data_IF_163539761687
#
_entry.id   IF_163539761687
#
_cell.length_a   1.000
_cell.length_b   1.000
_cell.length_c   1.000
_cell.angle_alpha   90.00
_cell.angle_beta   90.00
_cell.angle_gamma   90.00
#
_symmetry.space_group_name_H-M   'P 1'
#
loop_
_entity.id
_entity.type
_entity.pdbx_description
1 polymer ?
#
# COMPACT_ATOMS: atom_id res chain seq x y z
N UNK A 1 -53.33 -10.82 53.42
CA UNK A 1 -52.41 -10.27 52.97
C UNK A 1 -51.09 -10.96 51.89
N UNK A 2 -50.82 -10.08 50.82
CA UNK A 2 -50.33 -9.37 50.55
C UNK A 2 -48.51 -10.39 50.54
N UNK A 3 -47.65 -10.74 49.28
CA UNK A 3 -47.92 -9.83 48.39
C UNK A 3 -47.64 -10.78 46.91
N UNK A 4 -47.62 -10.76 45.75
CA UNK A 4 -47.67 -11.07 44.65
C UNK A 4 -45.32 -10.91 44.49
N UNK A 5 -44.94 -11.33 44.13
CA UNK A 5 -43.80 -11.45 43.02
C UNK A 5 -43.85 -12.46 42.47
N UNK A 6 -44.57 -12.53 41.12
CA UNK A 6 -44.30 -12.56 39.58
C UNK A 6 -42.39 -12.61 39.51
N UNK A 7 -41.78 -13.66 39.20
CA UNK A 7 -40.82 -13.94 38.41
C UNK A 7 -41.13 -14.74 37.35
N UNK A 8 -40.53 -13.73 36.31
CA UNK A 8 -40.89 -14.16 34.72
C UNK A 8 -39.64 -14.65 34.28
N UNK A 9 -39.57 -16.08 33.20
CA UNK A 9 -38.61 -16.58 32.91
C UNK A 9 -37.65 -15.87 31.85
N UNK A 10 -36.58 -15.81 32.78
CA UNK A 10 -35.60 -15.45 31.88
C UNK A 10 -35.76 -15.95 30.40
N UNK A 11 -34.80 -15.07 29.44
CA UNK A 11 -34.11 -15.40 28.42
C UNK A 11 -34.15 -16.17 27.16
N UNK A 12 -35.48 -15.77 26.25
CA UNK A 12 -35.38 -16.59 24.99
C UNK A 12 -33.92 -15.77 24.53
N UNK A 13 -32.64 -16.73 24.50
CA UNK A 13 -31.56 -16.28 23.47
C UNK A 13 -32.05 -17.18 22.01
N UNK A 14 -31.95 -15.75 20.90
CA UNK A 14 -32.80 -16.37 20.01
C UNK A 14 -31.54 -17.44 19.47
N UNK A 15 -31.63 -18.11 18.45
CA UNK A 15 -30.87 -19.10 17.91
C UNK A 15 -29.78 -18.30 17.32
N UNK A 16 -28.49 -18.35 17.60
CA UNK A 16 -27.76 -17.64 17.03
C UNK A 16 -27.18 -18.84 15.89
N UNK A 17 -27.35 -18.05 14.77
CA UNK A 17 -26.68 -19.18 13.29
C UNK A 17 -25.21 -19.16 13.63
N UNK A 18 -24.93 -20.44 13.12
CA UNK A 18 -23.84 -20.81 13.21
C UNK A 18 -22.31 -20.23 12.39
N UNK A 19 -21.48 -19.97 12.50
CA UNK A 19 -20.51 -19.02 11.35
C UNK A 19 -20.14 -19.84 10.10
N UNK A 20 -19.96 -19.06 9.03
CA UNK A 20 -19.53 -19.56 7.80
C UNK A 20 -18.18 -20.61 7.86
N UNK A 21 -17.68 -20.52 8.78
CA UNK A 21 -16.22 -21.60 8.72
C UNK A 21 -16.55 -22.61 9.96
N UNK A 22 -17.62 -22.48 11.04
CA UNK A 22 -18.17 -23.85 11.60
C UNK A 22 -18.83 -24.43 10.62
N UNK A 23 -19.68 -23.92 9.62
CA UNK A 23 -20.16 -25.12 9.19
C UNK A 23 -18.86 -25.54 8.39
N UNK A 24 -18.28 -24.94 7.33
CA UNK A 24 -17.12 -25.18 6.54
C UNK A 24 -16.51 -26.56 7.08
N UNK A 25 -16.59 -26.29 8.45
CA UNK A 25 -15.36 -27.47 9.37
C UNK A 25 -16.65 -28.54 9.38
N UNK A 26 -17.57 -28.18 9.82
CA UNK A 26 -18.12 -29.48 10.08
C UNK A 26 -18.53 -30.77 8.80
N UNK A 27 -18.36 -29.52 7.42
CA UNK A 27 -18.63 -30.89 5.88
C UNK A 27 -16.86 -31.16 5.88
N UNK A 28 -16.04 -31.16 6.98
CA UNK A 28 -14.24 -31.61 6.63
C UNK A 28 -13.80 -30.64 5.64
N UNK A 29 -14.24 -29.61 5.46
CA UNK A 29 -13.90 -28.96 4.04
C UNK A 29 -13.04 -27.77 4.31
N UNK A 30 -11.66 -27.40 3.88
CA UNK A 30 -10.50 -26.76 3.72
C UNK A 30 -10.65 -25.61 3.14
N UNK A 31 -10.69 -24.14 3.43
CA UNK A 31 -11.06 -22.66 3.35
C UNK A 31 -10.18 -22.88 1.68
N UNK A 32 -8.88 -23.44 1.45
CA UNK A 32 -8.45 -23.91 -0.37
C UNK A 32 -10.03 -24.32 -1.09
N UNK A 33 -10.35 -25.68 -0.70
CA UNK A 33 -11.39 -26.00 -1.22
C UNK A 33 -12.89 -25.49 -1.34
N UNK A 34 -13.40 -24.66 -0.57
CA UNK A 34 -14.36 -24.48 -0.96
C UNK A 34 -13.90 -22.92 -1.55
N UNK A 35 -12.83 -21.93 -1.89
CA UNK A 35 -12.36 -21.16 -2.33
C UNK A 35 -12.85 -21.54 -3.85
N UNK A 36 -11.98 -22.81 -4.45
CA UNK A 36 -11.52 -23.60 -5.58
C UNK A 36 -13.50 -23.87 -5.96
N UNK A 37 -13.63 -24.00 -5.70
CA UNK A 37 -15.34 -24.53 -5.65
C UNK A 37 -16.18 -23.26 -6.08
N UNK A 38 -15.74 -22.40 -5.56
CA UNK A 38 -16.48 -21.24 -5.80
C UNK A 38 -16.06 -19.75 -6.86
N UNK A 39 -14.76 -20.13 -7.16
CA UNK A 39 -13.49 -19.73 -8.19
C UNK A 39 -13.15 -18.47 -7.61
N UNK A 40 -13.00 -18.10 -6.22
CA UNK A 40 -12.60 -17.13 -5.73
C UNK A 40 -11.03 -17.42 -5.34
N UNK A 41 -10.20 -16.32 -4.74
CA UNK A 41 -8.96 -16.96 -4.11
C UNK A 41 -9.38 -17.36 -2.12
N UNK A 42 -8.68 -18.08 -1.78
CA UNK A 42 -8.83 -18.73 0.06
C UNK A 42 -8.69 -17.04 0.54
N UNK A 43 -8.15 -15.88 0.43
CA UNK A 43 -8.25 -14.77 1.00
C UNK A 43 -9.29 -13.86 1.17
N UNK A 44 -10.36 -14.48 -0.12
CA UNK A 44 -11.34 -13.78 -0.42
C UNK A 44 -12.50 -14.51 0.53
N UNK A 45 -12.66 -16.11 0.73
CA UNK A 45 -13.29 -16.78 1.58
C UNK A 45 -12.98 -16.43 3.11
N UNK A 46 -11.53 -16.30 3.56
CA UNK A 46 -11.25 -15.77 4.70
C UNK A 46 -11.70 -14.27 5.12
N UNK A 47 -12.15 -13.59 4.35
CA UNK A 47 -12.68 -12.36 4.51
C UNK A 47 -13.73 -12.51 4.97
N UNK A 48 -14.85 -13.55 3.96
CA UNK A 48 -16.50 -13.62 4.38
C UNK A 48 -16.64 -14.06 5.53
N UNK A 49 -15.86 -15.53 5.95
CA UNK A 49 -15.59 -15.88 7.34
C UNK A 49 -16.06 -15.10 8.15
N UNK A 50 -14.96 -13.91 8.04
CA UNK A 50 -14.61 -13.08 8.96
C UNK A 50 -15.67 -12.02 9.40
N UNK A 51 -16.82 -12.00 7.92
CA UNK A 51 -17.58 -11.09 7.82
C UNK A 51 -17.17 -9.47 7.13
N UNK A 52 -16.10 -9.50 6.82
CA UNK A 52 -15.36 -8.13 6.39
C UNK A 52 -15.87 -7.97 5.06
N UNK A 53 -16.47 -8.54 4.21
CA UNK A 53 -17.37 -8.31 3.07
C UNK A 53 -18.17 -9.35 2.72
N UNK A 54 -19.52 -8.80 2.08
CA UNK A 54 -20.26 -10.27 1.29
C UNK A 54 -19.92 -10.73 0.28
N UNK A 55 -20.38 -11.66 -0.34
CA UNK A 55 -20.08 -12.29 -1.58
C UNK A 55 -21.29 -11.44 -2.69
N UNK A 56 -21.40 -11.24 -3.73
CA UNK A 56 -22.39 -10.72 -4.89
C UNK A 56 -23.20 -11.80 -4.92
N UNK A 57 -24.50 -11.54 -5.35
CA UNK A 57 -25.49 -12.65 -5.55
C UNK A 57 -25.29 -13.76 -6.41
N UNK A 58 -24.44 -14.04 -7.15
CA UNK A 58 -23.53 -14.69 -8.31
C UNK A 58 -22.89 -16.05 -7.59
N UNK A 59 -21.53 -14.79 -6.49
CA UNK A 59 -20.59 -15.57 -5.55
C UNK A 59 -21.91 -16.02 -4.41
N UNK A 60 -22.70 -15.70 -3.94
CA UNK A 60 -23.18 -16.16 -2.69
C UNK A 60 -23.80 -17.47 -3.10
N UNK A 61 -24.73 -17.46 -4.65
CA UNK A 61 -24.94 -19.01 -4.95
C UNK A 61 -24.03 -19.99 -5.00
N UNK A 62 -22.83 -19.92 -5.49
CA UNK A 62 -22.31 -20.43 -5.76
C UNK A 62 -21.71 -21.13 -4.23
N UNK A 63 -21.63 -20.52 -3.25
CA UNK A 63 -21.01 -20.55 -1.99
C UNK A 63 -22.36 -21.76 -1.17
N UNK A 64 -23.69 -21.20 -1.91
CA UNK A 64 -24.24 -22.17 -1.43
C UNK A 64 -24.09 -23.43 -1.59
N UNK A 65 -24.11 -23.25 -2.85
CA UNK A 65 -23.82 -24.96 -3.47
C UNK A 65 -22.42 -25.55 -2.92
N UNK A 66 -21.70 -25.23 -2.52
CA UNK A 66 -19.97 -25.61 -2.42
C UNK A 66 -20.36 -25.62 -0.72
N UNK A 67 -20.62 -25.00 0.17
CA UNK A 67 -21.21 -25.47 1.47
C UNK A 67 -22.41 -26.48 1.81
N UNK A 68 -23.12 -26.78 0.76
CA UNK A 68 -24.92 -27.40 0.34
C UNK A 68 -26.02 -26.98 1.59
N UNK A 69 -25.97 -25.99 1.37
CA UNK A 69 -26.76 -24.60 2.15
C UNK A 69 -27.82 -24.09 0.96
N UNK A 70 -28.89 -23.54 1.72
CA UNK A 70 -29.87 -22.85 0.92
C UNK A 70 -29.08 -21.94 0.52
N UNK A 71 -29.93 -20.89 -0.36
CA UNK A 71 -29.09 -19.72 -0.83
C UNK A 71 -29.65 -18.53 0.60
N UNK A 72 -31.13 -18.52 1.30
CA UNK A 72 -31.83 -17.63 2.12
C UNK A 72 -30.67 -17.89 3.45
N UNK A 73 -29.99 -19.40 3.39
CA UNK A 73 -29.19 -19.38 4.83
C UNK A 73 -28.02 -18.78 4.73
N UNK A 74 -27.31 -18.53 3.31
CA UNK A 74 -26.07 -18.06 2.91
C UNK A 74 -26.35 -16.66 2.97
N UNK A 75 -27.69 -16.06 2.93
CA UNK A 75 -27.91 -14.68 3.03
C UNK A 75 -28.00 -14.34 4.40
N UNK A 76 -28.23 -15.69 5.27
CA UNK A 76 -28.59 -15.05 6.70
C UNK A 76 -27.17 -14.95 7.26
N UNK A 77 -26.29 -15.49 7.02
CA UNK A 77 -24.74 -15.70 7.34
C UNK A 77 -24.58 -14.23 7.41
N UNK A 78 -25.30 -13.40 6.26
CA UNK A 78 -24.72 -11.76 5.91
C UNK A 78 -25.63 -10.84 6.29
N UNK A 79 -26.85 -11.27 6.32
CA UNK A 79 -27.72 -10.41 7.07
C UNK A 79 -27.78 -9.39 7.99
N UNK A 80 -26.76 -9.95 9.15
CA UNK A 80 -26.59 -8.61 9.65
C UNK A 80 -24.52 -8.50 8.67
N UNK A 81 -25.09 -7.36 7.64
CA UNK A 81 -24.15 -6.91 6.86
C UNK A 81 -22.31 -6.60 8.03
N UNK A 82 -21.55 -6.56 7.02
CA UNK A 82 -20.09 -6.62 7.65
C UNK A 82 -20.42 -5.76 8.91
N UNK A 83 -19.54 -6.04 10.20
CA UNK A 83 -18.90 -5.32 11.29
C UNK A 83 -17.98 -4.22 10.70
N UNK A 84 -17.93 -3.65 9.89
CA UNK A 84 -17.29 -2.78 9.27
C UNK A 84 -17.74 -0.65 8.85
N UNK A 85 -17.22 -0.33 9.15
CA UNK A 85 -18.21 1.02 9.78
C UNK A 85 -19.11 1.50 8.09
N UNK A 86 -20.49 1.85 8.37
CA UNK A 86 -20.97 2.87 7.00
C UNK A 86 -20.23 3.19 6.04
N UNK A 87 -20.24 3.25 4.84
CA UNK A 87 -20.02 3.85 3.63
C UNK A 87 -19.16 5.21 3.77
N UNK A 88 -17.41 4.67 4.13
CA UNK A 88 -17.08 6.21 4.52
C UNK A 88 -17.20 7.07 3.53
N UNK A 89 -17.65 7.72 3.41
CA UNK A 89 -17.29 9.52 3.01
C UNK A 89 -15.50 9.20 2.87
N UNK A 90 -15.04 9.53 1.58
CA UNK A 90 -13.56 9.83 1.55
C UNK A 90 -13.25 10.85 0.60
N UNK A 91 -11.98 11.76 0.89
CA UNK A 91 -11.60 12.63 0.91
C UNK A 91 -10.33 12.46 0.03
N UNK A 92 -9.62 12.85 -1.00
CA UNK A 92 -8.54 12.79 -1.25
C UNK A 92 -7.05 12.88 0.09
N UNK A 93 -6.11 12.13 -0.79
CA UNK A 93 -5.07 12.00 0.53
C UNK A 93 -3.75 12.59 -0.08
N UNK A 94 -3.88 13.06 -1.41
CA UNK A 94 -2.52 13.39 -2.07
C UNK A 94 -1.84 14.70 -2.00
N UNK A 95 -2.36 15.50 -1.00
CA UNK A 95 -1.95 17.00 -0.46
C UNK A 95 -1.54 16.51 0.45
N UNK A 96 -1.48 15.53 1.65
CA UNK A 96 -1.30 15.04 2.46
C UNK A 96 0.27 15.30 3.09
N UNK A 97 1.14 15.41 1.90
CA UNK A 97 2.37 14.71 1.89
C UNK A 97 3.22 16.45 1.96
N UNK A 98 2.38 17.05 0.93
CA UNK A 98 3.16 19.00 1.18
C UNK A 98 2.83 19.34 2.49
N UNK A 99 1.55 19.74 3.25
CA UNK A 99 1.05 19.66 4.44
C UNK A 99 2.19 19.32 5.89
N UNK A 100 2.11 17.98 5.66
CA UNK A 100 2.94 17.59 6.80
C UNK A 100 4.20 17.90 6.59
N UNK A 101 5.29 17.82 5.53
CA UNK A 101 6.25 18.20 5.16
C UNK A 101 6.60 19.91 5.64
N UNK A 102 5.72 20.46 5.23
CA UNK A 102 6.20 22.12 5.50
C UNK A 102 5.84 22.29 6.83
N UNK A 103 5.20 21.12 7.58
CA UNK A 103 5.22 20.88 9.26
C UNK A 103 6.46 19.69 9.94
N UNK A 104 7.50 20.13 9.07
CA UNK A 104 8.45 18.83 10.03
C UNK A 104 8.14 17.73 10.20
N UNK A 105 6.41 17.08 9.91
CA UNK A 105 6.56 15.96 10.80
C UNK A 105 6.88 15.09 9.69
N UNK A 106 7.16 13.75 10.67
CA UNK A 106 7.37 12.44 9.67
C UNK A 106 6.07 11.64 9.66
N UNK A 107 5.48 10.49 8.40
CA UNK A 107 4.33 9.89 7.91
C UNK A 107 4.25 9.37 9.12
N UNK A 108 4.93 8.61 10.05
CA UNK A 108 4.81 7.64 11.41
C UNK A 108 3.96 8.77 12.24
N UNK A 109 4.16 10.18 12.48
CA UNK A 109 3.67 10.30 13.44
C UNK A 109 1.91 11.00 13.27
N UNK A 110 1.96 10.71 11.65
CA UNK A 110 0.36 11.22 11.56
C UNK A 110 -0.38 9.09 12.09
N UNK A 111 0.66 8.84 11.40
CA UNK A 111 0.00 7.18 11.40
C UNK A 111 -0.19 6.51 13.14
N UNK A 112 0.45 6.81 14.12
CA UNK A 112 0.74 6.94 15.52
C UNK A 112 -0.88 7.50 15.99
N UNK A 113 -1.01 9.26 15.43
CA UNK A 113 -1.88 9.70 16.29
C UNK A 113 -3.49 9.18 15.35
N UNK A 114 -3.48 8.89 14.50
CA UNK A 114 -4.53 8.07 13.64
C UNK A 114 -5.09 6.83 14.14
N UNK A 115 -3.67 5.89 15.13
CA UNK A 115 -3.84 4.35 14.90
C UNK A 115 -3.66 3.23 13.57
N UNK A 116 -3.46 3.80 12.41
CA UNK A 116 -2.88 3.35 11.41
C UNK A 116 -1.64 3.05 11.29
N UNK A 117 -1.36 1.90 10.02
CA UNK A 117 -0.17 1.81 9.82
C UNK A 117 0.83 3.00 8.95
N UNK A 118 2.39 3.20 8.97
CA UNK A 118 2.75 4.20 7.99
C UNK A 118 2.66 4.14 6.34
N UNK A 119 2.16 2.88 6.26
CA UNK A 119 2.07 2.47 4.36
C UNK A 119 0.85 3.08 4.68
N UNK A 120 -0.29 3.24 5.64
CA UNK A 120 -1.60 3.89 5.35
C UNK A 120 -1.38 5.21 4.55
N UNK A 121 -0.84 6.24 5.09
CA UNK A 121 -0.49 7.36 5.37
C UNK A 121 0.29 7.54 3.98
N UNK A 122 1.11 6.42 3.46
CA UNK A 122 1.50 7.12 1.71
C UNK A 122 0.99 6.32 1.04
N UNK A 123 -0.02 5.31 1.45
CA UNK A 123 -0.67 5.12 0.13
C UNK A 123 -1.59 6.06 -0.23
N UNK A 124 -2.33 7.20 1.23
CA UNK A 124 -3.06 8.47 0.82
C UNK A 124 -2.83 9.22 0.20
N UNK A 125 -1.15 9.80 0.53
CA UNK A 125 0.25 10.21 0.12
C UNK A 125 -0.06 10.33 -1.95
N UNK A 126 0.66 9.42 -2.02
CA UNK A 126 0.32 8.72 -3.36
C UNK A 126 -0.95 8.67 -4.15
N UNK A 127 -2.15 8.82 -3.42
CA UNK A 127 -3.34 8.75 -3.97
C UNK A 127 -3.83 7.53 -4.40
N UNK A 128 -3.20 6.34 -3.70
CA UNK A 128 -3.17 4.79 -4.11
C UNK A 128 -4.84 4.52 -3.44
N UNK A 129 -4.99 5.27 -2.38
CA UNK A 129 -5.90 5.19 -1.66
C UNK A 129 -6.83 6.52 -1.17
N UNK A 130 -7.81 6.62 -0.97
CA UNK A 130 -8.45 7.68 -0.33
C UNK A 130 -8.60 7.80 1.04
N UNK A 131 -8.53 9.26 1.85
CA UNK A 131 -8.74 9.21 3.18
C UNK A 131 -10.21 8.88 3.67
N UNK A 132 -10.81 8.27 4.90
CA UNK A 132 -11.88 8.11 5.52
C UNK A 132 -11.86 9.90 5.92
N UNK A 133 -13.34 10.38 5.70
CA UNK A 133 -13.80 11.63 6.35
C UNK A 133 -13.83 11.53 7.67
N UNK A 134 -14.36 10.27 8.46
CA UNK A 134 -13.72 10.67 9.95
C UNK A 134 -12.88 10.10 10.81
N UNK A 135 -11.22 10.29 9.39
CA UNK A 135 -9.81 10.41 9.79
C UNK A 135 -9.59 11.95 10.31
N UNK A 136 -10.37 12.96 9.47
CA UNK A 136 -10.11 14.27 9.38
C UNK A 136 -9.78 15.38 10.63
N UNK A 137 -10.79 14.66 11.79
CA UNK A 137 -10.77 15.51 12.52
C UNK A 137 -9.60 14.95 13.35
N UNK A 138 -9.16 14.03 13.31
CA UNK A 138 -8.06 13.79 14.91
C UNK A 138 -6.62 13.99 13.66
N UNK A 139 -7.13 13.66 12.44
CA UNK A 139 -5.71 14.30 11.71
C UNK A 139 -5.72 15.97 11.24
N UNK A 140 -6.53 17.19 11.35
CA UNK A 140 -6.40 18.24 11.53
C UNK A 140 -6.09 18.75 12.83
N UNK A 141 -6.37 17.84 13.57
CA UNK A 141 -5.60 18.27 15.18
C UNK A 141 -4.27 17.62 15.07
N UNK A 142 -3.78 16.73 14.81
CA UNK A 142 -2.48 16.71 14.57
C UNK A 142 -1.47 17.01 13.59
N UNK A 143 -2.41 18.01 12.70
CA UNK A 143 -1.38 19.31 11.58
C UNK A 143 -1.66 20.42 12.84
N UNK A 144 -2.29 20.73 13.34
CA UNK A 144 -2.90 22.08 13.98
C UNK A 144 -3.63 22.72 13.36
N UNK A 145 -4.53 22.51 12.42
CA UNK A 145 -5.71 22.96 11.53
C UNK A 145 -7.36 22.61 11.95
N UNK A 146 -8.23 23.14 11.12
CA UNK A 146 -9.06 23.34 11.33
C UNK A 146 -9.49 21.67 10.26
N UNK A 147 -10.96 20.95 10.96
CA UNK A 147 -10.93 19.86 9.78
C UNK A 147 -11.76 20.24 8.59
N UNK A 148 -12.11 21.08 8.79
CA UNK A 148 -13.16 21.76 7.14
C UNK A 148 -12.00 22.62 6.64
N UNK A 149 -11.19 23.31 7.14
CA UNK A 149 -9.93 23.97 6.48
C UNK A 149 -8.39 22.48 5.93
N UNK A 150 -8.44 21.53 6.60
CA UNK A 150 -7.75 19.96 5.73
C UNK A 150 -8.44 19.43 4.80
N UNK A 151 -9.59 19.56 4.96
CA UNK A 151 -10.76 18.97 3.82
C UNK A 151 -10.85 19.89 2.52
N UNK A 152 -10.63 20.96 3.05
CA UNK A 152 -10.93 22.10 1.45
C UNK A 152 -9.38 22.05 1.18
N UNK A 153 -8.37 22.20 2.00
CA UNK A 153 -7.16 22.02 1.47
C UNK A 153 -6.32 20.96 0.73
N UNK A 154 -6.96 19.43 1.17
CA UNK A 154 -6.81 17.90 0.57
C UNK A 154 -7.75 18.09 -0.64
N UNK A 155 -8.82 18.61 -1.07
CA UNK A 155 -9.78 18.70 -2.24
C UNK A 155 -9.27 19.63 -3.29
N UNK A 156 -8.78 20.31 -3.22
CA UNK A 156 -8.36 22.07 -3.90
C UNK A 156 -6.57 21.57 -3.95
N UNK A 157 -6.19 20.78 -3.14
CA UNK A 157 -4.79 20.60 -3.39
C UNK A 157 -4.53 19.82 -4.71
N UNK A 158 -3.85 20.51 -5.47
CA UNK A 158 -4.00 20.09 -6.89
C UNK A 158 -3.62 18.62 -7.06
N UNK A 159 -4.47 17.73 -7.35
CA UNK A 159 -4.25 16.56 -7.90
C UNK A 159 -2.63 16.95 -8.66
N UNK A 160 -1.60 16.03 -8.20
CA UNK A 160 -0.14 15.99 -8.99
C UNK A 160 -0.79 15.81 -10.48
N UNK A 161 -0.92 17.17 -11.54
CA UNK A 161 -1.87 17.15 -11.82
C UNK A 161 -1.78 16.11 -13.50
N UNK A 162 -3.27 15.08 -13.81
CA UNK A 162 -3.41 14.62 -14.80
C UNK A 162 -3.79 16.18 -15.86
N UNK A 163 -2.88 16.80 -16.09
CA UNK A 163 -3.37 17.88 -16.79
C UNK A 163 -3.11 17.13 -18.41
N UNK A 164 -4.52 16.90 -18.70
CA UNK A 164 -5.08 16.35 -19.84
C UNK A 164 -4.47 17.75 -21.06
N UNK A 165 -3.22 17.98 -20.86
CA UNK A 165 -2.40 19.13 -21.71
C UNK A 165 -2.20 17.32 -22.64
N UNK A 166 -2.41 17.55 -23.97
CA UNK A 166 -2.21 16.25 -25.04
C UNK A 166 -0.85 16.35 -25.51
N UNK A 167 -0.23 15.38 -24.44
CA UNK A 167 1.22 15.07 -24.14
C UNK A 167 0.81 13.22 -24.16
N UNK A 168 -0.63 13.03 -24.71
CA UNK A 168 -0.86 12.06 -25.04
C UNK A 168 0.17 11.10 -26.26
N UNK A 169 1.13 10.93 -26.03
CA UNK A 169 1.74 9.83 -27.28
C UNK A 169 3.27 10.48 -26.92
N UNK A 170 3.71 12.20 -26.44
CA UNK A 170 5.16 11.93 -25.91
C UNK A 170 6.46 11.18 -25.86
N UNK A 171 6.02 10.45 -24.80
CA UNK A 171 6.44 8.90 -24.88
C UNK A 171 7.09 8.04 -25.86
N UNK A 172 5.64 7.81 -26.40
CA UNK A 172 5.69 6.84 -28.06
C UNK A 172 6.59 7.87 -29.16
N UNK A 173 6.28 9.00 -29.02
CA UNK A 173 7.74 9.72 -29.81
C UNK A 173 8.49 10.16 -29.77
N UNK A 174 9.35 10.08 -28.43
CA UNK A 174 10.39 9.94 -28.00
C UNK A 174 10.91 8.73 -28.51
N UNK A 175 10.17 7.42 -28.24
CA UNK A 175 10.22 5.96 -28.84
C UNK A 175 10.74 5.94 -30.30
N UNK A 176 9.79 5.95 -31.33
CA UNK A 176 9.53 6.44 -32.83
C UNK A 176 11.07 6.94 -33.25
N UNK A 177 11.18 8.27 -32.72
CA UNK A 177 12.38 9.00 -32.90
C UNK A 177 14.05 8.22 -32.97
N UNK A 178 13.57 7.67 -31.89
CA UNK A 178 14.81 6.81 -31.51
C UNK A 178 14.81 4.82 -32.45
N UNK A 179 13.41 5.01 -33.24
CA UNK A 179 13.48 3.85 -33.52
C UNK A 179 13.40 2.84 -33.49
N UNK A 180 12.52 2.64 -32.22
CA UNK A 180 12.25 1.66 -31.64
C UNK A 180 10.62 1.01 -31.71
N UNK A 181 10.44 -0.49 -31.94
CA UNK A 181 9.05 -0.58 -31.70
C UNK A 181 8.77 -0.71 -30.33
N UNK A 182 7.25 -0.81 -29.89
CA UNK A 182 6.94 -1.28 -28.30
C UNK A 182 7.23 -2.43 -28.14
N UNK A 183 7.10 -3.40 -29.10
CA UNK A 183 7.63 -4.93 -28.91
C UNK A 183 8.99 -4.98 -28.08
N UNK A 184 9.80 -4.24 -29.14
CA UNK A 184 11.52 -4.23 -28.81
C UNK A 184 11.51 -3.64 -27.21
N UNK A 185 10.99 -2.38 -27.12
CA UNK A 185 11.78 -1.67 -25.65
C UNK A 185 10.76 -2.85 -24.87
N UNK A 186 9.29 -3.01 -24.82
CA UNK A 186 8.80 -3.90 -23.57
C UNK A 186 9.62 -4.84 -23.40
N UNK A 187 10.37 -5.97 -24.32
CA UNK A 187 11.18 -6.69 -24.20
C UNK A 187 12.63 -6.43 -23.61
N UNK A 188 13.10 -5.74 -24.18
CA UNK A 188 14.61 -4.68 -23.43
C UNK A 188 13.95 -3.97 -22.15
N UNK A 189 12.61 -3.72 -21.26
CA UNK A 189 12.44 -3.34 -20.36
C UNK A 189 12.29 -4.70 -19.42
N UNK A 190 11.72 -5.93 -20.22
CA UNK A 190 11.29 -6.79 -19.17
C UNK A 190 9.92 -6.69 -19.11
N UNK A 191 8.92 -5.88 -19.36
CA UNK A 191 7.37 -6.16 -19.20
C UNK A 191 6.62 -6.48 -20.65
N UNK A 192 5.47 -6.25 -20.17
CA UNK A 192 4.56 -6.30 -21.61
C UNK A 192 4.19 -5.11 -22.76
N UNK A 193 3.82 -5.52 -23.60
CA UNK A 193 3.75 -4.95 -24.80
C UNK A 193 2.64 -3.88 -24.13
N UNK A 194 1.37 -4.38 -23.60
CA UNK A 194 0.16 -3.68 -23.23
C UNK A 194 0.76 -2.59 -21.79
N UNK A 195 1.49 -2.87 -21.10
CA UNK A 195 2.20 -2.11 -20.07
C UNK A 195 2.60 -1.03 -20.51
N UNK A 196 3.87 -0.90 -22.02
CA UNK A 196 4.51 -0.27 -22.38
C UNK A 196 3.66 0.55 -23.04
N UNK A 197 2.38 0.20 -23.61
CA UNK A 197 1.14 1.18 -24.08
C UNK A 197 0.45 2.07 -23.20
N UNK A 198 0.43 1.11 -22.23
CA UNK A 198 -0.80 1.58 -21.55
C UNK A 198 0.19 3.38 -20.12
N UNK A 199 1.72 2.97 -20.39
CA UNK A 199 2.46 4.45 -20.02
C UNK A 199 2.82 5.52 -21.41
N UNK A 200 2.58 4.60 -22.21
CA UNK A 200 2.65 5.43 -23.63
C UNK A 200 1.64 6.52 -23.49
N UNK A 201 0.35 6.00 -23.40
CA UNK A 201 -1.22 6.62 -22.97
C UNK A 201 -1.68 7.46 -22.06
N UNK A 202 -1.01 7.26 -20.89
CA UNK A 202 -0.84 8.08 -19.74
C UNK A 202 -2.03 7.19 -18.90
N UNK A 203 -2.35 6.26 -19.41
CA UNK A 203 -3.25 4.98 -18.37
C UNK A 203 -2.28 5.02 -17.05
N UNK A 204 -1.41 4.33 -17.34
CA UNK A 204 -0.23 4.24 -15.99
C UNK A 204 0.93 4.96 -16.27
N UNK A 205 1.13 5.26 -14.70
CA UNK A 205 2.47 6.07 -14.29
C UNK A 205 4.04 4.80 -14.59
N UNK A 206 4.72 5.00 -15.59
CA UNK A 206 6.11 3.73 -15.54
C UNK A 206 7.03 4.07 -14.32
N UNK A 207 7.27 3.25 -13.52
CA UNK A 207 8.17 3.20 -12.27
C UNK A 207 9.92 3.58 -12.59
N UNK A 208 10.59 4.57 -12.04
CA UNK A 208 11.61 5.08 -12.18
C UNK A 208 12.62 4.32 -13.16
N UNK A 209 12.65 3.21 -12.45
CA UNK A 209 13.51 2.03 -13.08
C UNK A 209 13.70 1.95 -14.93
N UNK A 210 12.38 1.70 -14.95
CA UNK A 210 11.70 1.59 -16.61
C UNK A 210 12.20 3.11 -16.85
N UNK A 211 12.10 4.36 -16.63
CA UNK A 211 12.26 5.51 -17.31
C UNK A 211 13.95 5.42 -17.47
N UNK A 212 14.80 5.50 -16.22
CA UNK A 212 15.86 5.46 -16.56
C UNK A 212 16.53 4.26 -17.66
N UNK A 213 15.94 2.97 -17.85
CA UNK A 213 16.57 2.78 -19.21
C UNK A 213 15.80 2.88 -20.48
N UNK A 214 14.63 3.44 -20.36
CA UNK A 214 14.26 4.11 -21.75
C UNK A 214 14.93 5.44 -22.01
N UNK A 215 15.23 5.95 -20.66
CA UNK A 215 16.05 7.24 -21.16
C UNK A 215 17.32 7.03 -22.25
N UNK A 216 18.31 5.60 -21.30
CA UNK A 216 19.49 5.29 -21.89
C UNK A 216 18.89 4.67 -23.55
N UNK A 217 18.17 3.88 -23.72
CA UNK A 217 17.28 3.50 -25.06
C UNK A 217 17.15 4.12 -25.99
N UNK A 218 16.54 5.05 -25.59
CA UNK A 218 15.95 6.35 -26.46
C UNK A 218 17.53 7.94 -26.81
N UNK A 219 18.37 7.17 -25.86
CA UNK A 219 19.84 8.32 -25.95
C UNK A 219 19.26 9.67 -25.49
N UNK A 220 18.35 9.94 -24.74
CA UNK A 220 17.42 11.16 -23.84
C UNK A 220 17.93 10.98 -22.61
N UNK A 221 17.79 12.90 -22.19
CA UNK A 221 17.85 12.90 -20.64
C UNK A 221 16.73 12.01 -19.82
N UNK A 222 17.67 11.62 -18.65
CA UNK A 222 16.12 10.91 -17.92
C UNK A 222 14.68 11.96 -17.12
N UNK A 223 15.42 13.23 -17.24
CA UNK A 223 14.21 14.23 -16.67
C UNK A 223 13.09 14.48 -18.19
N UNK A 224 13.66 13.97 -19.12
CA UNK A 224 13.03 13.96 -20.97
C UNK A 224 11.69 13.20 -20.71
N UNK A 225 12.36 11.99 -20.84
CA UNK A 225 11.60 10.59 -20.42
C UNK A 225 10.52 10.80 -18.85
N UNK A 226 11.17 11.58 -18.07
CA UNK A 226 10.17 11.42 -17.34
C UNK A 226 9.17 12.57 -17.34
N UNK A 227 9.42 13.52 -18.01
CA UNK A 227 8.26 14.37 -18.54
C UNK A 227 7.22 13.92 -19.56
N UNK A 228 7.67 13.07 -20.47
CA UNK A 228 6.79 12.49 -21.33
C UNK A 228 6.29 11.19 -20.57
N UNK A 229 6.81 10.78 -19.85
CA UNK A 229 6.18 9.80 -18.93
C UNK A 229 5.14 10.37 -18.26
N UNK A 230 4.98 11.09 -17.55
CA UNK A 230 4.20 12.16 -16.58
C UNK A 230 4.70 11.31 -15.51
N UNK A 231 6.11 10.88 -15.27
CA UNK A 231 6.03 11.14 -13.62
C UNK A 231 7.45 12.52 -13.23
N UNK A 232 6.50 12.58 -11.78
CA UNK A 232 6.63 13.45 -10.88
C UNK A 232 8.24 13.10 -10.14
N UNK A 233 9.23 14.12 -9.83
CA UNK A 233 10.13 13.61 -9.71
C UNK A 233 10.26 12.81 -8.28
N UNK A 234 11.21 11.95 -8.00
CA UNK A 234 11.18 10.92 -7.26
C UNK A 234 11.23 11.32 -5.51
N UNK A 235 10.56 11.72 -4.67
CA UNK A 235 11.07 12.32 -3.43
C UNK A 235 12.14 11.15 -2.82
N UNK A 236 13.12 11.42 -2.10
CA UNK A 236 13.66 10.54 -1.34
C UNK A 236 14.93 9.98 -2.06
N UNK A 237 15.58 10.32 -3.00
CA UNK A 237 16.88 10.04 -3.98
C UNK A 237 18.00 10.92 -3.00
N UNK A 238 17.33 11.56 -2.35
CA UNK A 238 18.66 12.72 -1.80
C UNK A 238 18.97 12.74 -0.01
N UNK A 239 19.98 12.00 0.48
CA UNK A 239 20.31 11.94 1.78
C UNK A 239 19.51 13.37 2.58
N UNK A 240 19.79 14.38 1.91
CA UNK A 240 19.44 15.36 2.54
C UNK A 240 18.04 15.83 2.50
N UNK A 241 16.94 15.35 1.93
CA UNK A 241 15.96 15.55 2.23
C UNK A 241 15.07 14.63 3.32
N UNK A 242 15.85 13.23 3.72
CA UNK A 242 15.05 12.40 4.33
C UNK A 242 14.98 13.07 5.59
N UNK A 243 13.61 12.82 6.53
CA UNK A 243 13.32 12.92 7.84
C UNK A 243 13.31 11.58 8.94
N UNK A 244 13.80 11.41 10.39
CA UNK A 244 13.47 10.11 10.85
C UNK A 244 12.67 10.02 10.79
N UNK A 245 12.28 8.33 10.55
CA UNK A 245 11.28 8.06 10.50
C UNK A 245 10.63 7.52 8.92
N UNK A 246 11.14 8.30 7.67
CA UNK A 246 10.94 8.50 6.34
C UNK A 246 11.76 6.79 5.90
N UNK A 247 12.45 6.21 6.41
CA UNK A 247 12.78 4.93 6.00
C UNK A 247 12.48 3.88 5.14
N UNK A 248 11.23 3.61 5.89
CA UNK A 248 10.56 2.40 4.84
C UNK A 248 10.16 3.07 3.27
N UNK A 249 9.91 4.50 3.22
CA UNK A 249 9.73 5.19 2.00
C UNK A 249 10.85 5.24 1.12
N UNK A 250 11.97 5.96 2.02
CA UNK A 250 13.46 5.41 1.53
C UNK A 250 13.59 4.13 1.13
N UNK A 251 13.80 3.56 1.40
CA UNK A 251 14.06 2.34 0.96
C UNK A 251 13.19 1.32 -0.31
N UNK A 252 11.95 1.82 -0.21
CA UNK A 252 10.63 1.48 -1.41
C UNK A 252 10.87 2.20 -2.67
N UNK A 253 11.23 3.29 -2.47
CA UNK A 253 11.52 4.51 -3.57
C UNK A 253 13.88 3.98 -3.78
N UNK A 254 14.46 3.96 -3.15
CA UNK A 254 15.60 3.20 -3.76
C UNK A 254 15.64 1.88 -4.69
N UNK A 255 14.75 1.09 -3.98
CA UNK A 255 14.64 0.11 -4.69
C UNK A 255 13.56 -0.01 -6.25
N UNK A 256 12.59 0.86 -6.28
CA UNK A 256 12.02 0.96 -7.38
C UNK A 256 13.30 1.99 -7.99
N UNK A 257 13.60 2.85 -7.88
CA UNK A 257 14.73 3.61 -8.88
C UNK A 257 15.52 2.21 -9.25
N UNK A 258 16.05 1.97 -8.32
CA UNK A 258 17.06 0.59 -8.99
C UNK A 258 16.83 -0.50 -9.55
N UNK A 259 15.26 -0.98 -10.04
CA UNK A 259 14.40 -1.85 -10.77
C UNK A 259 14.25 -2.81 -9.65
N UNK A 260 14.77 -2.86 -8.55
CA UNK A 260 15.07 -4.27 -7.67
C UNK A 260 13.54 -4.91 -7.01
N UNK A 261 13.15 -6.03 -6.98
CA UNK A 261 12.06 -7.13 -6.28
C UNK A 261 12.66 -6.79 -4.94
N UNK A 262 11.68 -7.19 -3.68
CA UNK A 262 11.87 -7.10 -2.48
C UNK A 262 12.97 -8.70 -2.39
N UNK A 263 12.68 -9.44 -3.13
CA UNK A 263 13.61 -10.75 -3.48
C UNK A 263 14.71 -10.57 -3.98
N UNK A 264 15.23 -10.03 -4.67
CA UNK A 264 16.30 -9.31 -5.03
C UNK A 264 17.19 -8.20 -4.46
N UNK A 265 16.80 -7.22 -3.33
CA UNK A 265 17.24 -6.92 -1.90
C UNK A 265 17.50 -7.95 -1.20
N UNK A 266 16.39 -8.84 -1.12
CA UNK A 266 16.65 -9.49 0.07
C UNK A 266 17.96 -10.63 -0.02
N UNK A 267 18.25 -11.44 -1.54
CA UNK A 267 18.96 -11.69 -1.74
C UNK A 267 20.32 -11.30 -1.62
N UNK A 268 20.46 -9.73 -2.77
CA UNK A 268 21.93 -9.22 -2.06
C UNK A 268 22.28 -8.67 -0.71
N UNK A 269 21.02 -8.59 0.70
CA UNK A 269 21.46 -7.97 1.55
C UNK A 269 21.29 -9.44 2.26
N UNK A 270 21.62 -10.89 2.25
CA UNK A 270 21.56 -11.81 2.68
C UNK A 270 20.42 -12.07 3.68
N UNK A 271 19.14 -11.59 3.49
CA UNK A 271 18.13 -11.33 4.54
C UNK A 271 16.81 -12.23 4.09
N UNK A 272 16.01 -12.08 4.21
CA UNK A 272 14.49 -12.69 3.71
C UNK A 272 14.15 -11.91 3.06
N UNK A 273 12.70 -12.11 1.85
CA UNK A 273 11.72 -11.82 1.71
C UNK A 273 10.84 -10.85 2.35
N UNK A 274 10.30 -11.00 3.76
CA UNK A 274 9.52 -10.99 4.48
C UNK A 274 10.55 -9.57 5.41
N UNK A 275 11.49 -9.82 5.78
CA UNK A 275 12.39 -8.79 6.82
C UNK A 275 12.68 -7.35 5.67
N UNK A 276 12.69 -7.77 4.08
CA UNK A 276 12.87 -6.39 3.36
C UNK A 276 10.97 -5.93 3.31
N UNK A 277 9.50 -6.64 3.36
CA UNK A 277 8.33 -6.58 3.27
C UNK A 277 8.14 -5.29 4.48
N UNK A 278 8.74 -5.92 5.71
CA UNK A 278 8.66 -5.36 6.87
C UNK A 278 9.34 -4.12 7.08
N UNK A 279 10.83 -3.93 6.94
CA UNK A 279 11.43 -2.57 6.32
C UNK A 279 10.57 -1.29 5.76
N UNK A 280 9.96 -2.19 4.71
CA UNK A 280 9.36 -1.17 3.73
C UNK A 280 7.50 -1.06 4.09
N UNK A 281 7.52 -1.34 4.98
CA UNK A 281 6.13 -0.86 6.07
C UNK A 281 6.40 -0.24 7.27
N UNK A 282 7.56 0.03 7.57
CA UNK A 282 7.95 0.36 8.76
C UNK A 282 7.45 -0.33 10.05
N UNK A 283 7.33 -1.67 10.13
CA UNK A 283 7.01 -2.81 11.07
C UNK A 283 8.41 -3.16 11.47
N UNK A 284 9.73 -2.59 11.36
CA UNK A 284 10.49 -2.97 11.90
C UNK A 284 11.99 -1.99 10.87
N UNK A 285 13.16 -2.20 11.92
CA UNK A 285 14.33 -1.27 10.74
C UNK A 285 15.42 -3.18 10.48
N UNK A 286 16.04 -2.37 9.12
CA UNK A 286 17.74 -3.11 9.28
C UNK A 286 18.33 -2.75 10.76
N UNK A 287 19.32 -4.23 10.98
CA UNK A 287 20.07 -4.24 12.03
C UNK A 287 21.43 -3.74 11.23
N UNK A 288 22.42 -3.57 12.02
CA UNK A 288 24.05 -3.05 11.43
C UNK A 288 24.35 -3.41 9.79
N UNK A 289 23.87 -5.12 9.87
CA UNK A 289 24.57 -5.45 8.62
C UNK A 289 23.95 -5.39 7.45
N UNK A 290 22.37 -5.46 7.26
CA UNK A 290 21.58 -5.66 6.39
C UNK A 290 21.57 -4.03 6.32
N UNK A 291 21.43 -2.95 6.89
CA UNK A 291 21.69 -1.64 6.89
C UNK A 291 22.70 -1.23 5.93
N UNK A 292 24.55 -2.19 6.29
CA UNK A 292 25.47 -1.71 5.73
C UNK A 292 25.37 -2.55 4.21
N UNK A 293 24.84 -3.51 3.42
CA UNK A 293 24.66 -4.41 2.87
C UNK A 293 23.63 -3.00 1.71
N UNK A 294 22.72 -2.40 2.11
CA UNK A 294 21.95 -1.69 1.37
C UNK A 294 22.37 -0.25 1.15
N UNK A 295 23.24 0.27 2.08
CA UNK A 295 24.08 1.43 1.96
C UNK A 295 25.11 0.50 0.48
N UNK A 296 25.71 -0.05 0.31
CA UNK A 296 26.81 -0.19 -0.63
C UNK A 296 25.68 -0.54 -1.62
N UNK A 297 24.69 -1.26 -1.85
CA UNK A 297 23.96 -1.38 -3.07
C UNK A 297 22.93 -0.34 -3.34
N UNK A 298 22.26 0.81 -2.80
CA UNK A 298 22.22 2.14 -3.29
C UNK A 298 23.41 2.95 -3.75
N UNK A 299 24.36 2.77 -3.53
CA UNK A 299 25.68 3.74 -2.90
C UNK A 299 25.87 4.67 -2.45
N UNK A 300 25.10 4.55 -1.22
CA UNK A 300 25.13 5.48 -0.25
C UNK A 300 26.29 5.77 0.63
N UNK A 301 26.58 7.02 1.21
CA UNK A 301 27.63 7.33 1.93
C UNK A 301 27.62 6.44 3.57
N UNK A 302 28.46 5.95 3.83
CA UNK A 302 28.45 5.06 5.03
C UNK A 302 27.61 5.88 6.17
N UNK A 303 26.48 5.31 6.82
CA UNK A 303 25.58 5.48 7.44
C UNK A 303 24.82 6.79 7.73
N UNK A 304 24.69 7.00 5.69
CA UNK A 304 23.56 7.63 5.63
C UNK A 304 22.07 7.44 5.96
N UNK A 305 21.55 5.94 5.73
CA UNK A 305 20.67 5.41 6.04
C UNK A 305 19.85 5.85 7.55
N UNK A 306 20.77 6.23 8.38
CA UNK A 306 20.30 6.38 9.80
C UNK A 306 19.83 7.83 9.76
N UNK A 307 19.57 8.99 8.92
CA UNK A 307 18.80 9.91 8.78
C UNK A 307 17.58 9.87 8.87
N UNK A 308 17.15 8.37 8.11
CA UNK A 308 15.49 7.92 8.07
C UNK A 308 15.05 7.38 9.17
N UNK A 309 16.27 6.40 10.20
CA UNK A 309 15.55 5.95 11.03
C UNK A 309 14.14 6.38 12.14
N UNK A 310 13.56 5.48 12.34
CA UNK A 310 12.65 6.04 13.23
C UNK A 310 13.60 6.75 14.93
N UNK A 311 14.18 5.75 15.31
CA UNK A 311 15.05 5.56 16.16
C UNK A 311 15.93 5.06 16.08
N UNK A 312 17.30 5.87 16.84
CA UNK A 312 18.75 5.16 16.19
C UNK A 312 18.41 3.56 16.53
N UNK A 313 19.52 3.00 15.95
CA UNK A 313 19.39 1.75 16.57
C UNK A 313 20.52 2.17 18.29
N UNK A 314 20.29 1.03 18.66
CA UNK A 314 21.10 1.06 20.36
C UNK A 314 22.62 1.11 19.69
N UNK A 315 24.10 1.87 19.69
CA UNK A 315 24.95 1.63 19.98
C UNK A 315 25.68 0.37 19.87
N UNK A 316 25.69 -0.56 19.00
CA UNK A 316 26.34 -1.77 19.17
C UNK A 316 27.88 -1.05 19.27
N UNK A 317 28.63 -1.69 20.41
CA UNK A 317 29.56 -1.15 20.43
C UNK A 317 30.60 -0.90 18.79
N UNK A 318 31.09 0.17 19.22
CA UNK A 318 32.20 0.78 18.22
C UNK A 318 33.03 -0.73 18.11
N UNK A 319 33.39 -1.36 17.75
CA UNK A 319 34.30 -2.21 17.89
C UNK A 319 35.74 -1.74 17.47
N UNK A 320 36.46 -2.13 18.80
CA UNK A 320 37.95 -1.77 18.99
C UNK A 320 38.77 -1.47 18.26
N UNK A 321 38.97 -0.38 16.70
CA UNK A 321 39.98 -0.62 16.42
C UNK A 321 41.24 -0.30 17.60
N UNK A 322 42.05 -1.35 17.59
CA UNK A 322 43.70 -1.12 17.99
C UNK A 322 44.35 -2.28 18.32
N UNK A 323 44.63 -3.08 17.35
CA UNK A 323 45.96 -4.68 17.43
C UNK A 323 46.52 -4.76 16.19
N UNK A 324 47.18 -3.72 15.72
CA UNK A 324 48.76 -4.53 15.09
C UNK A 324 49.20 -3.28 14.57
#
# INVERSE_FOLDING_TARGET
MADSESRAPDGGGAPTIPSLRTVRLDLGLTSREVAESVGVTTACLLRWERRQRTPDPVLAAALADALRLEPERVEAFFAEGPEHPLVDDTVPGHGLRALRRDLGLPARHIADALRVTVGTVYNWERGGSRLPVRLLAPLAECLGTGSDELARALRESPRCARTVVRLSGELARLRDLAGYSQVKVAHLLGVSRTTLRGWERGDAVAPWHAIRLMASLYEVPVAAVATAARAGKPAFLSPEAWLPGDLPEVLRVLRQWNGLTQAQVAQRCTTSTDSVRGWERGRQQPGLYPRRRLESLYRLAADSLLRAYAEPPPAGTRAVRDAS
#
